data_IF_329684272522
#
_entry.id   IF_329684272522
#
_cell.length_a   1.000
_cell.length_b   1.000
_cell.length_c   1.000
_cell.angle_alpha   90.00
_cell.angle_beta   90.00
_cell.angle_gamma   90.00
#
_symmetry.space_group_name_H-M   'P 1'
#
loop_
_entity.id
_entity.type
_entity.pdbx_description
1 polymer ?
#
# COMPACT_ATOMS: atom_id res chain seq x y z
N UNK A 1 4.63 15.70 4.42
CA UNK A 1 5.36 14.64 4.30
C UNK A 1 6.00 14.06 5.54
N UNK A 2 6.09 12.39 5.47
CA UNK A 2 6.16 11.67 6.58
C UNK A 2 7.43 10.73 5.99
N UNK A 3 8.56 10.86 6.47
CA UNK A 3 9.14 9.46 6.50
C UNK A 3 8.99 7.95 6.59
N UNK A 4 9.22 7.31 5.50
CA UNK A 4 8.84 5.95 5.63
C UNK A 4 9.77 4.98 5.06
N UNK A 5 9.91 3.83 5.66
CA UNK A 5 10.52 2.49 5.73
C UNK A 5 9.75 1.23 5.21
N UNK A 6 10.32 0.66 4.81
CA UNK A 6 9.19 -0.33 4.04
C UNK A 6 10.04 -1.29 3.00
N UNK A 7 9.31 -2.08 2.96
CA UNK A 7 9.63 -3.25 1.37
C UNK A 7 8.56 -3.25 0.20
N UNK A 8 9.13 -3.54 -0.69
CA UNK A 8 8.68 -3.37 -1.93
C UNK A 8 8.46 -5.27 -2.86
N UNK A 9 7.15 -5.64 -2.81
CA UNK A 9 6.97 -6.75 -3.40
C UNK A 9 6.38 -6.51 -5.05
N UNK A 10 7.63 -7.40 -5.64
CA UNK A 10 7.74 -7.57 -7.02
C UNK A 10 7.93 -9.01 -7.39
N UNK A 11 7.05 -9.26 -7.91
CA UNK A 11 6.14 -10.76 -9.05
C UNK A 11 7.03 -11.85 -8.44
N UNK A 12 7.50 -11.92 -6.61
CA UNK A 12 8.04 -12.71 -6.26
C UNK A 12 9.29 -12.78 -6.05
N UNK A 13 9.80 -11.76 -5.86
CA UNK A 13 11.13 -10.41 -5.17
C UNK A 13 11.08 -9.70 -3.94
N UNK A 14 11.41 -9.39 -3.21
CA UNK A 14 11.28 -8.54 -1.96
C UNK A 14 12.08 -7.79 -2.20
N UNK A 15 12.35 -6.14 -2.11
CA UNK A 15 13.11 -5.06 -1.94
C UNK A 15 13.10 -4.79 -0.88
N UNK A 16 13.73 -4.90 -0.23
CA UNK A 16 14.28 -4.46 1.58
C UNK A 16 14.88 -3.41 1.62
N UNK A 17 14.87 -2.26 3.01
CA UNK A 17 15.43 -1.83 3.26
C UNK A 17 15.13 -0.15 2.66
N UNK A 18 13.85 0.22 1.86
CA UNK A 18 13.53 0.71 1.22
C UNK A 18 13.43 1.95 2.22
N UNK A 19 13.75 3.47 2.06
CA UNK A 19 13.46 4.39 3.15
C UNK A 19 13.14 5.48 1.98
N UNK A 20 12.46 6.58 2.01
CA UNK A 20 12.05 7.78 1.40
C UNK A 20 10.94 8.87 2.45
N UNK A 21 10.00 9.29 1.44
CA UNK A 21 9.12 10.07 2.44
C UNK A 21 7.61 9.60 1.61
N UNK A 22 6.59 9.78 2.60
CA UNK A 22 5.24 9.71 1.78
C UNK A 22 4.79 10.42 1.96
N UNK A 23 3.44 11.32 1.33
CA UNK A 23 2.35 12.05 2.24
C UNK A 23 0.86 11.52 1.48
N UNK A 24 -0.22 11.26 2.41
CA UNK A 24 -1.34 11.00 2.20
C UNK A 24 -2.10 12.39 1.98
N UNK A 25 -3.06 12.20 0.97
CA UNK A 25 -3.40 13.21 0.47
C UNK A 25 -4.88 12.70 1.23
N UNK A 26 -5.58 14.13 2.13
CA UNK A 26 -6.52 13.79 3.07
C UNK A 26 -7.83 13.73 2.07
N UNK A 27 -8.19 13.71 0.61
CA UNK A 27 -9.75 14.17 -0.12
C UNK A 27 -9.75 12.63 -0.24
N UNK A 28 -8.26 11.49 -0.74
CA UNK A 28 -8.64 10.43 -1.33
C UNK A 28 -7.82 9.30 -0.67
N UNK A 29 -7.47 9.81 0.47
CA UNK A 29 -6.28 8.92 1.11
C UNK A 29 -5.19 8.16 0.12
N UNK A 30 -5.40 8.89 -0.45
CA UNK A 30 -4.15 8.00 -1.53
C UNK A 30 -2.56 8.63 -0.95
N UNK A 31 -1.64 7.38 -1.51
CA UNK A 31 -0.18 8.08 -0.41
C UNK A 31 0.35 8.51 -1.83
N UNK A 32 1.22 8.98 -2.05
CA UNK A 32 2.34 9.88 -3.19
C UNK A 32 3.44 10.27 -2.14
N UNK A 33 4.50 10.06 -3.08
CA UNK A 33 5.73 9.73 -2.26
C UNK A 33 7.07 9.38 -3.32
N UNK A 34 8.20 9.31 -2.54
CA UNK A 34 9.04 9.00 -3.20
C UNK A 34 10.22 7.87 -2.15
N UNK A 35 11.18 7.10 -2.98
CA UNK A 35 11.66 5.85 -2.24
C UNK A 35 13.34 5.63 -3.18
N UNK A 36 14.16 5.62 -2.17
CA UNK A 36 15.48 5.03 -2.44
C UNK A 36 15.39 4.13 -2.32
N UNK A 37 15.93 3.77 -3.62
CA UNK A 37 16.21 1.93 -3.38
C UNK A 37 17.79 1.51 -4.21
N UNK A 38 18.32 0.83 -4.04
CA UNK A 38 19.60 0.59 -4.57
C UNK A 38 19.73 -0.09 -6.13
N UNK A 39 20.66 0.94 -6.97
CA UNK A 39 20.93 0.83 -8.10
C UNK A 39 20.34 -0.68 -8.64
N UNK A 40 20.82 -1.89 -8.12
CA UNK A 40 20.71 -3.54 -8.65
C UNK A 40 19.16 -3.70 -8.52
N UNK A 41 18.87 -2.96 -7.42
CA UNK A 41 17.15 -3.50 -7.19
C UNK A 41 16.48 -2.73 -8.37
N UNK A 42 16.38 -1.29 -8.39
CA UNK A 42 15.73 -0.23 -9.38
C UNK A 42 16.31 -1.20 -10.60
N UNK A 43 17.10 -1.91 -11.02
CA UNK A 43 17.29 -2.41 -12.47
C UNK A 43 15.70 -3.31 -12.57
N UNK A 44 15.10 -3.48 -11.66
CA UNK A 44 13.85 -4.61 -11.80
C UNK A 44 12.77 -4.09 -11.24
N UNK A 45 13.05 -2.41 -11.44
CA UNK A 45 11.82 -1.37 -11.32
C UNK A 45 11.12 -0.63 -12.51
N UNK A 46 9.45 -1.39 -13.03
CA UNK A 46 9.60 -0.57 -14.60
C UNK A 46 7.83 0.24 -13.75
N UNK A 47 8.53 1.61 -14.47
CA UNK A 47 7.17 2.72 -14.51
C UNK A 47 6.21 1.63 -15.08
N UNK A 48 4.85 2.83 -14.49
CA UNK A 48 3.55 2.19 -14.66
C UNK A 48 2.83 0.87 -14.64
N UNK A 49 4.01 0.00 -13.86
CA UNK A 49 3.50 -1.36 -13.23
C UNK A 49 2.78 -1.10 -11.61
N UNK A 50 2.53 -2.00 -11.35
CA UNK A 50 1.34 -2.31 -9.78
C UNK A 50 2.82 -2.91 -9.02
N UNK A 51 2.87 -2.36 -7.83
CA UNK A 51 3.47 -3.25 -7.05
C UNK A 51 2.72 -3.14 -5.42
N UNK A 52 3.11 -3.49 -4.84
CA UNK A 52 2.65 -3.81 -2.98
C UNK A 52 3.99 -3.43 -2.23
N UNK A 53 3.59 -2.19 -1.72
CA UNK A 53 4.56 -1.70 -0.30
C UNK A 53 3.95 -2.14 0.63
N UNK A 54 5.02 -2.55 1.91
CA UNK A 54 4.58 -2.65 2.73
C UNK A 54 5.23 -2.19 3.70
N UNK A 55 5.18 -1.24 4.46
CA UNK A 55 5.83 -0.41 5.40
C UNK A 55 5.90 -0.91 6.77
N UNK A 56 7.06 -0.31 7.27
CA UNK A 56 7.51 -1.28 8.71
C UNK A 56 6.55 -1.05 10.19
N UNK A 57 5.60 0.07 9.73
CA UNK A 57 4.58 0.23 10.70
C UNK A 57 3.34 -0.85 10.53
N UNK A 58 3.19 -1.73 9.65
CA UNK A 58 2.57 -2.56 9.24
C UNK A 58 1.23 -2.38 8.16
N UNK A 59 1.44 -1.37 7.87
CA UNK A 59 0.83 -1.19 6.40
C UNK A 59 1.17 -1.17 5.47
N UNK A 60 0.13 -1.93 4.43
CA UNK A 60 0.27 -2.07 2.88
C UNK A 60 -0.15 -1.49 2.34
N UNK A 61 -0.06 -1.11 1.12
CA UNK A 61 -1.18 -0.53 -0.15
C UNK A 61 -0.49 -0.98 -1.48
N UNK A 62 -1.09 -0.94 -2.77
CA UNK A 62 -0.44 -1.24 -3.90
C UNK A 62 0.00 0.22 -4.48
N UNK A 63 0.65 0.01 -5.32
CA UNK A 63 1.19 1.62 -5.60
C UNK A 63 1.77 1.33 -7.21
N UNK A 64 1.74 2.57 -7.93
CA UNK A 64 2.57 2.41 -9.53
C UNK A 64 3.70 3.69 -9.32
N UNK A 65 4.61 3.40 -9.71
CA UNK A 65 5.73 3.88 -9.74
C UNK A 65 5.57 4.99 -10.96
N UNK A 66 5.58 6.50 -11.02
CA UNK A 66 5.78 6.84 -11.94
C UNK A 66 7.42 7.36 -12.98
N UNK A 67 8.34 7.55 -11.96
CA UNK A 67 9.38 7.73 -12.20
C UNK A 67 10.45 6.84 -11.71
N UNK A 68 11.41 6.81 -12.48
CA UNK A 68 12.69 6.30 -11.72
C UNK A 68 14.10 7.37 -12.00
N UNK A 69 14.49 7.61 -11.50
CA UNK A 69 15.90 8.33 -11.81
C UNK A 69 16.84 8.07 -10.83
N UNK A 70 18.35 8.04 -11.19
CA UNK A 70 19.53 8.35 -10.55
C UNK A 70 19.52 8.88 -9.39
N UNK A 71 19.95 8.89 -8.40
CA UNK A 71 20.63 10.11 -7.76
C UNK A 71 21.76 10.38 -7.91
N UNK A 72 22.48 11.61 -8.00
CA UNK A 72 23.96 12.03 -8.49
C UNK A 72 24.79 11.88 -7.32
N UNK A 73 25.88 11.23 -7.70
CA UNK A 73 26.61 10.99 -6.45
C UNK A 73 26.61 10.33 -5.66
N UNK A 74 25.59 8.78 -5.62
CA UNK A 74 24.88 8.10 -5.12
C UNK A 74 24.73 6.64 -5.74
N UNK A 75 24.67 5.59 -5.00
CA UNK A 75 24.44 4.25 -5.67
C UNK A 75 23.06 3.94 -5.29
N UNK A 76 22.51 4.58 -5.74
CA UNK A 76 20.80 4.95 -5.13
C UNK A 76 19.90 5.07 -6.31
N UNK A 77 18.78 4.71 -6.65
CA UNK A 77 17.63 5.25 -7.60
C UNK A 77 16.89 5.43 -6.72
N UNK A 78 16.30 6.64 -7.09
CA UNK A 78 14.99 7.39 -6.89
C UNK A 78 13.41 7.22 -7.43
N UNK A 79 12.81 6.92 -6.89
CA UNK A 79 11.43 6.45 -7.60
C UNK A 79 10.51 7.19 -6.63
N UNK A 80 9.68 7.56 -7.65
CA UNK A 80 8.97 8.33 -7.62
C UNK A 80 7.27 7.39 -7.70
N UNK A 81 6.30 7.55 -6.68
CA UNK A 81 5.09 6.67 -6.63
C UNK A 81 3.89 7.22 -6.32
N UNK A 82 2.74 6.69 -6.96
CA UNK A 82 1.64 6.78 -6.63
C UNK A 82 0.41 5.65 -6.01
N UNK A 83 -0.27 5.53 -5.15
CA UNK A 83 -0.94 4.33 -4.38
C UNK A 83 -2.33 4.46 -5.24
N UNK A 84 -2.68 3.07 -5.59
CA UNK A 84 -3.91 3.14 -5.91
C UNK A 84 -5.15 2.92 -4.63
N UNK A 85 -5.54 4.13 -4.93
CA UNK A 85 -6.94 3.31 -4.12
C UNK A 85 -7.44 2.52 -4.40
N UNK A 86 -7.26 1.37 -2.82
CA UNK A 86 -8.10 0.40 -2.82
C UNK A 86 -9.53 0.30 -3.18
N UNK A 87 -9.94 0.08 -4.27
CA UNK A 87 -11.35 0.19 -4.38
C UNK A 87 -12.28 -1.62 -3.86
N UNK A 88 -11.31 -1.85 -3.31
CA UNK A 88 -11.86 -3.28 -2.06
C UNK A 88 -12.32 -3.01 -0.79
N UNK A 89 -11.63 -1.91 -0.37
CA UNK A 89 -12.31 -1.56 1.10
C UNK A 89 -13.57 -0.97 1.24
N UNK A 90 -14.44 -1.67 0.36
CA UNK A 90 -16.00 -1.28 0.19
C UNK A 90 -16.92 -2.28 0.76
N UNK A 91 -16.18 -3.36 0.51
CA UNK A 91 -16.92 -4.94 1.10
C UNK A 91 -16.09 -5.95 1.92
N UNK A 92 -16.31 -4.99 3.61
CA UNK A 92 -16.64 -5.74 4.88
C UNK A 92 -17.25 -4.91 5.45
N UNK A 93 -17.90 -3.98 5.19
CA UNK A 93 -19.01 -3.76 6.17
C UNK A 93 -20.33 -4.65 6.07
N UNK A 94 -20.42 -5.78 6.63
CA UNK A 94 -21.52 -6.66 7.23
C UNK A 94 -21.86 -5.93 7.86
N UNK A 95 -23.09 -5.72 7.61
CA UNK A 95 -24.14 -5.18 8.36
C UNK A 95 -24.91 -6.35 8.93
N UNK A 96 -24.14 -6.87 9.82
CA UNK A 96 -24.66 -7.68 11.07
C UNK A 96 -26.08 -7.14 11.21
N UNK A 97 -27.19 -7.18 10.79
CA UNK A 97 -28.65 -7.22 10.55
C UNK A 97 -29.13 -8.22 11.68
N UNK A 98 -28.43 -8.56 12.89
CA UNK A 98 -29.15 -8.83 13.83
C UNK A 98 -30.67 -8.46 14.32
N UNK A 99 -31.19 -9.71 13.18
CA UNK A 99 -32.71 -9.54 13.47
C UNK A 99 -33.22 -10.45 14.76
N UNK A 100 -33.20 -9.91 15.72
CA UNK A 100 -33.78 -9.72 16.73
C UNK A 100 -35.47 -10.28 16.19
N UNK A 101 -35.43 -11.92 16.39
CA UNK A 101 -36.68 -12.80 16.56
C UNK A 101 -36.75 -13.09 17.64
N UNK A 102 -37.71 -12.47 18.66
CA UNK A 102 -38.17 -12.43 19.54
C UNK A 102 -39.79 -13.13 19.22
N UNK A 103 -39.68 -14.85 19.36
CA UNK A 103 -40.08 -15.14 19.08
C UNK A 103 -40.72 -16.13 20.72
N UNK A 104 -41.70 -15.25 21.30
CA UNK A 104 -42.36 -15.96 23.01
C UNK A 104 -42.77 -17.45 22.28
N UNK A 105 -42.47 -17.80 23.66
CA UNK A 105 -43.26 -19.11 24.22
C UNK A 105 -44.39 -19.80 24.04
N UNK A 106 -45.07 -20.72 23.69
CA UNK A 106 -45.88 -21.54 24.35
C UNK A 106 -45.76 -23.34 24.06
N UNK A 107 -46.05 -24.04 25.32
CA UNK A 107 -46.06 -25.12 25.22
C UNK A 107 -47.90 -25.45 25.71
N UNK A 108 -48.31 -26.28 26.30
CA UNK A 108 -48.32 -27.73 25.25
C UNK A 108 -49.24 -28.15 25.11
N UNK A 109 -49.72 -29.29 24.38
CA UNK A 109 -50.70 -30.19 24.94
C UNK A 109 -50.21 -31.70 25.38
#
# INVERSE_FOLDING_TARGET
>A
MSDIHGTLLIGGMRLDDLSGACEQDPATGCWRGKLFVDQYQGSYLHTERLYRLELDDGRATQVVLHRISPVSGEALMRVEFESVPDAHQQITGKQSNAVSVKGRRRVPR
#
